data_IF_783813004595
#
_entry.id   IF_783813004595
#
_cell.length_a   1.000
_cell.length_b   1.000
_cell.length_c   1.000
_cell.angle_alpha   90.00
_cell.angle_beta   90.00
_cell.angle_gamma   90.00
#
_symmetry.space_group_name_H-M   'P 1'
#
loop_
_entity.id
_entity.type
_entity.pdbx_description
1 polymer ?
#
# COMPACT_ATOMS: atom_id res chain seq x y z
N UNK A 1 -26.54 11.51 30.48
CA UNK A 1 -26.04 9.97 31.21
C UNK A 1 -25.35 9.60 29.46
N UNK A 2 -24.12 10.60 29.46
CA UNK A 2 -23.50 10.14 28.29
C UNK A 2 -22.44 8.56 28.28
N UNK A 3 -23.29 7.68 27.12
CA UNK A 3 -22.30 6.46 26.98
C UNK A 3 -21.09 6.12 27.40
N UNK A 4 -20.64 5.01 28.47
CA UNK A 4 -19.06 5.18 28.75
C UNK A 4 -18.78 3.95 27.43
N UNK A 5 -19.41 3.84 26.61
CA UNK A 5 -18.86 2.49 25.85
C UNK A 5 -18.89 2.50 24.01
N UNK A 6 -18.74 4.10 23.95
CA UNK A 6 -18.61 4.39 23.12
C UNK A 6 -17.66 3.72 22.22
N UNK A 7 -17.68 2.50 21.37
CA UNK A 7 -16.69 1.69 20.60
C UNK A 7 -15.85 2.93 19.39
N UNK A 8 -14.55 3.72 20.18
CA UNK A 8 -14.34 4.71 19.31
C UNK A 8 -13.39 3.41 18.09
N UNK A 9 -13.29 3.81 16.64
CA UNK A 9 -12.48 2.50 15.79
C UNK A 9 -11.06 3.30 16.33
N UNK A 10 -10.59 2.31 16.80
CA UNK A 10 -8.95 2.47 17.12
C UNK A 10 -8.02 2.39 15.90
N UNK A 11 -8.55 3.50 14.75
CA UNK A 11 -7.23 3.59 14.41
C UNK A 11 -6.15 3.86 14.97
N UNK A 12 -5.30 3.01 15.63
CA UNK A 12 -3.87 3.25 16.15
C UNK A 12 -3.08 3.92 15.08
N UNK A 13 -2.93 5.32 15.46
CA UNK A 13 -2.00 6.13 14.72
C UNK A 13 -0.63 5.66 14.85
N UNK A 14 -0.11 5.06 14.01
CA UNK A 14 1.65 5.26 13.59
C UNK A 14 2.35 3.51 13.85
N UNK A 15 1.40 2.30 13.44
CA UNK A 15 2.24 1.12 12.94
C UNK A 15 2.53 1.20 11.52
N UNK A 16 2.76 2.14 10.72
CA UNK A 16 3.47 2.12 9.61
C UNK A 16 4.15 0.39 9.93
N UNK A 17 4.18 -0.63 9.19
CA UNK A 17 4.48 -1.59 8.99
C UNK A 17 5.18 -1.56 8.04
N UNK A 18 6.81 -1.26 8.56
CA UNK A 18 7.87 -1.38 7.59
C UNK A 18 8.18 -2.56 7.26
N UNK A 19 8.01 -3.18 5.80
CA UNK A 19 8.57 -4.43 5.47
C UNK A 19 9.39 -3.99 4.92
N UNK A 20 10.74 -4.70 5.18
CA UNK A 20 11.86 -5.02 4.09
C UNK A 20 12.13 -6.32 3.30
N UNK A 21 12.06 -6.07 2.25
CA UNK A 21 12.18 -7.00 1.26
C UNK A 21 13.46 -8.07 1.33
N UNK A 22 12.75 -9.10 1.70
CA UNK A 22 14.02 -10.11 2.16
C UNK A 22 14.04 -10.10 3.70
N UNK A 23 13.38 -9.49 4.04
CA UNK A 23 13.93 -9.44 5.95
C UNK A 23 13.46 -11.47 6.43
N UNK A 24 13.65 -11.47 7.43
CA UNK A 24 13.57 -13.20 7.59
C UNK A 24 12.27 -12.95 8.27
N UNK A 25 11.59 -14.18 7.95
CA UNK A 25 10.12 -14.39 8.50
C UNK A 25 9.70 -15.28 9.56
N UNK A 26 10.73 -16.11 9.80
CA UNK A 26 10.69 -17.07 11.04
C UNK A 26 10.04 -16.59 12.30
N UNK A 27 10.13 -14.92 12.49
CA UNK A 27 9.97 -14.43 13.94
C UNK A 27 8.44 -14.11 14.03
N UNK A 28 7.54 -14.08 12.65
CA UNK A 28 6.46 -13.42 11.96
C UNK A 28 5.13 -14.27 12.11
N UNK A 29 4.24 -14.00 12.96
CA UNK A 29 3.03 -14.62 13.35
C UNK A 29 1.96 -14.41 12.22
N UNK A 30 1.43 -15.49 11.81
CA UNK A 30 0.59 -15.66 10.64
C UNK A 30 -0.37 -14.22 10.54
N UNK A 31 -0.58 -13.78 11.64
CA UNK A 31 -1.29 -12.05 11.79
C UNK A 31 -0.40 -11.09 11.05
N UNK A 32 0.75 -10.97 11.08
CA UNK A 32 1.64 -10.27 10.94
C UNK A 32 1.99 -10.24 9.79
N UNK A 33 2.10 -11.47 8.87
CA UNK A 33 2.57 -11.92 7.56
C UNK A 33 1.32 -11.86 6.87
N UNK A 34 -0.02 -11.94 7.08
CA UNK A 34 -0.92 -11.41 6.46
C UNK A 34 -1.09 -9.44 6.50
N UNK A 35 -0.40 -9.14 7.71
CA UNK A 35 -0.84 -7.70 7.49
C UNK A 35 0.23 -6.88 6.13
N UNK A 36 1.02 -7.42 6.22
CA UNK A 36 2.33 -7.09 5.43
C UNK A 36 2.23 -7.47 3.65
N UNK A 37 1.34 -8.79 3.93
CA UNK A 37 0.95 -9.29 2.45
C UNK A 37 -0.22 -8.11 1.47
N UNK A 38 -1.26 -7.57 3.08
CA UNK A 38 -2.17 -6.44 2.34
C UNK A 38 -1.43 -5.22 2.18
N UNK A 39 -0.27 -5.08 2.99
CA UNK A 39 0.31 -3.48 2.33
C UNK A 39 1.33 -3.66 1.03
N UNK A 40 1.72 -4.82 0.67
CA UNK A 40 2.62 -4.60 -0.52
C UNK A 40 1.41 -5.12 -1.61
N UNK A 41 0.82 -5.39 -1.42
CA UNK A 41 -0.67 -5.75 -2.46
C UNK A 41 -1.02 -4.37 -2.88
N UNK A 42 -1.44 -3.61 -1.67
CA UNK A 42 -1.19 -2.09 -1.62
C UNK A 42 -0.68 -1.23 -2.84
N UNK A 43 0.48 -1.92 -1.97
CA UNK A 43 1.57 -0.57 -3.40
C UNK A 43 2.34 -1.21 -4.55
N UNK A 44 1.71 -2.61 -4.66
CA UNK A 44 1.87 -2.83 -6.36
C UNK A 44 0.71 -2.13 -6.83
N UNK A 45 -0.34 -2.15 -6.39
CA UNK A 45 -1.24 -1.51 -7.14
C UNK A 45 -1.22 -0.04 -7.02
N UNK A 46 -0.78 0.88 -6.21
CA UNK A 46 -0.31 2.32 -6.32
C UNK A 46 1.21 2.08 -7.43
N UNK A 47 1.63 1.36 -7.13
CA UNK A 47 2.88 1.41 -8.77
C UNK A 47 2.40 1.02 -10.07
N UNK A 48 1.51 0.09 -10.12
CA UNK A 48 0.74 -0.14 -11.11
C UNK A 48 -0.09 1.06 -11.90
N UNK A 49 -0.35 2.01 -10.92
CA UNK A 49 -1.58 2.83 -11.31
C UNK A 49 -0.23 3.87 -12.03
N UNK A 50 0.72 4.41 -11.14
CA UNK A 50 1.87 5.59 -11.16
C UNK A 50 1.56 4.52 -12.48
N UNK A 51 2.29 3.95 -13.07
CA UNK A 51 3.04 3.33 -14.58
C UNK A 51 2.27 3.34 -15.45
N UNK A 52 0.50 3.22 -15.28
CA UNK A 52 -0.12 3.45 -16.14
C UNK A 52 -0.41 5.01 -16.73
N UNK A 53 -0.16 5.85 -15.44
CA UNK A 53 -0.62 7.21 -16.13
C UNK A 53 0.90 7.73 -16.73
N UNK A 54 2.26 7.59 -16.08
CA UNK A 54 3.56 7.61 -17.06
C UNK A 54 3.53 6.72 -18.27
N UNK A 55 2.91 6.14 -18.75
CA UNK A 55 2.91 5.37 -20.00
C UNK A 55 1.65 5.64 -21.04
N UNK A 56 0.73 6.33 -19.91
CA UNK A 56 -0.59 7.15 -21.17
C UNK A 56 0.05 8.38 -21.70
N UNK A 57 1.11 9.17 -20.63
CA UNK A 57 1.55 10.66 -20.63
C UNK A 57 2.51 10.21 -21.85
N UNK A 58 3.81 9.24 -21.54
CA UNK A 58 4.20 9.23 -22.84
C UNK A 58 3.88 8.68 -24.07
N UNK A 59 2.66 7.83 -24.42
CA UNK A 59 2.12 7.61 -25.89
C UNK A 59 1.17 9.07 -25.84
N UNK A 60 1.18 9.63 -25.71
CA UNK A 60 0.36 10.87 -25.87
C UNK A 60 1.41 11.92 -26.06
N UNK A 61 2.65 12.28 -25.85
CA UNK A 61 3.81 12.65 -25.85
C UNK A 61 4.18 11.96 -27.13
N UNK A 62 4.52 10.64 -27.90
CA UNK A 62 4.91 10.73 -28.95
C UNK A 62 3.61 10.59 -30.31
N UNK A 63 2.38 10.79 -29.87
CA UNK A 63 1.84 10.88 -30.53
C UNK A 63 1.68 12.37 -31.60
N UNK A 64 2.32 13.16 -30.62
CA UNK A 64 2.23 14.76 -30.56
C UNK A 64 3.39 15.05 -31.53
N UNK A 65 4.65 14.12 -31.08
CA UNK A 65 5.46 14.52 -31.66
C UNK A 65 6.37 13.44 -33.59
N UNK A 66 5.70 12.81 -33.66
CA UNK A 66 5.32 11.80 -34.81
C UNK A 66 6.92 11.08 -34.62
N UNK A 67 7.24 10.65 -33.49
CA UNK A 67 8.44 9.59 -33.75
C UNK A 67 8.20 8.38 -33.58
#
# INVERSE_FOLDING_TARGET
MSDPFGDEPRSRPGQQLEHQIGQDLSTLSLHELDERIALLHAEIARLEQTRAGKTASREAAASVFKL
#
